data_IF_092764759435
#
_entry.id   IF_092764759435
#
_cell.length_a   1.000
_cell.length_b   1.000
_cell.length_c   1.000
_cell.angle_alpha   90.00
_cell.angle_beta   90.00
_cell.angle_gamma   90.00
#
_symmetry.space_group_name_H-M   'P 1'
#
loop_
_entity.id
_entity.type
_entity.pdbx_description
1 polymer ?
#
# COMPACT_ATOMS: atom_id res chain seq x y z
N UNK A 1 -6.10 -1.61 13.55
CA UNK A 1 -6.41 -0.77 12.73
C UNK A 1 -6.62 -0.75 11.73
N UNK A 2 -7.02 0.07 10.82
CA UNK A 2 -7.23 0.46 9.13
C UNK A 2 -6.85 1.48 9.00
N UNK A 3 -6.23 1.75 8.28
CA UNK A 3 -5.38 2.81 7.14
C UNK A 3 -6.23 2.96 5.82
N UNK A 4 -6.65 4.29 5.41
CA UNK A 4 -7.29 3.96 4.02
C UNK A 4 -7.90 4.98 3.59
N UNK A 5 -7.97 5.19 1.85
CA UNK A 5 -8.93 6.26 1.33
C UNK A 5 -9.80 6.95 2.01
N UNK A 6 -10.90 7.97 1.83
CA UNK A 6 -11.99 8.38 2.78
C UNK A 6 -13.23 7.70 2.01
N UNK A 7 -13.04 6.98 0.84
CA UNK A 7 -14.24 6.28 0.18
C UNK A 7 -14.46 5.07 0.69
N UNK A 8 -13.23 4.11 1.13
CA UNK A 8 -13.11 2.73 1.39
C UNK A 8 -13.53 2.64 2.94
N UNK A 9 -12.85 3.81 3.58
CA UNK A 9 -13.57 3.97 5.03
C UNK A 9 -15.10 4.11 5.17
N UNK A 10 -15.44 5.28 4.24
CA UNK A 10 -17.42 5.27 3.74
C UNK A 10 -17.90 3.63 3.48
N UNK A 11 -17.27 2.87 2.67
CA UNK A 11 -17.87 1.55 2.80
C UNK A 11 -17.94 0.42 3.88
N UNK A 12 -16.93 0.93 5.13
CA UNK A 12 -17.27 0.10 6.00
C UNK A 12 -16.85 -1.45 5.44
N UNK A 13 -16.26 -1.77 4.44
CA UNK A 13 -16.28 -3.46 4.00
C UNK A 13 -15.02 -3.89 4.67
N UNK A 14 -14.37 -3.46 5.56
CA UNK A 14 -13.26 -4.03 6.00
C UNK A 14 -13.35 -4.78 7.61
N UNK A 15 -13.91 -3.56 8.26
CA UNK A 15 -15.09 -3.74 9.38
C UNK A 15 -15.61 -5.05 9.90
N UNK A 16 -16.31 -4.81 8.34
CA UNK A 16 -17.54 -6.14 8.74
C UNK A 16 -17.11 -7.13 8.67
N UNK A 17 -16.08 -7.20 7.50
CA UNK A 17 -15.31 -8.52 6.95
C UNK A 17 -14.16 -8.86 8.79
N UNK A 18 -13.40 -8.15 9.00
CA UNK A 18 -12.75 -8.13 10.29
C UNK A 18 -13.39 -8.38 11.41
N UNK A 19 -14.50 -8.24 11.83
CA UNK A 19 -15.68 -8.50 12.84
C UNK A 19 -16.41 -10.07 12.70
N UNK A 20 -16.18 -10.55 11.26
CA UNK A 20 -16.55 -11.77 11.10
C UNK A 20 -15.69 -12.72 10.98
N UNK A 21 -14.33 -12.63 11.20
CA UNK A 21 -13.64 -13.45 10.92
C UNK A 21 -12.49 -13.59 12.49
N UNK A 22 -12.88 -12.06 13.38
CA UNK A 22 -12.77 -12.15 14.44
C UNK A 22 -13.06 -11.62 15.17
N UNK A 23 -14.30 -12.41 15.99
CA UNK A 23 -15.60 -11.81 16.92
C UNK A 23 -15.07 -11.00 18.16
N UNK A 24 -15.46 -9.75 18.22
CA UNK A 24 -14.70 -8.94 19.93
C UNK A 24 -13.75 -8.21 19.08
N UNK A 25 -13.44 -8.11 17.97
CA UNK A 25 -12.04 -6.88 17.92
C UNK A 25 -12.56 -6.17 17.93
N UNK A 26 -11.84 -4.87 18.60
CA UNK A 26 -12.19 -3.44 18.57
C UNK A 26 -11.31 -3.15 17.39
N UNK A 27 -12.12 -1.95 16.16
CA UNK A 27 -11.60 -1.21 15.33
C UNK A 27 -11.85 -0.06 14.79
N UNK A 28 -10.80 0.71 14.41
CA UNK A 28 -10.25 2.19 14.76
C UNK A 28 -10.00 1.96 13.26
N UNK A 29 -10.55 2.87 12.15
CA UNK A 29 -10.33 3.37 11.01
C UNK A 29 -9.77 4.80 11.06
N UNK A 30 -8.94 5.59 10.21
CA UNK A 30 -8.39 6.67 10.03
C UNK A 30 -8.03 6.82 8.64
N UNK A 31 -9.02 8.08 8.03
CA UNK A 31 -8.44 8.10 6.74
C UNK A 31 -7.31 9.17 6.80
N UNK A 32 -6.20 9.16 6.09
CA UNK A 32 -5.05 9.86 5.62
C UNK A 32 -4.70 10.26 4.16
N UNK A 33 -5.56 11.12 3.73
CA UNK A 33 -5.62 12.05 2.24
C UNK A 33 -4.46 12.36 1.87
N UNK A 34 -3.26 13.14 2.50
CA UNK A 34 -1.98 13.09 2.09
C UNK A 34 -0.70 11.83 1.94
N UNK A 35 -1.16 10.84 2.54
CA UNK A 35 -0.37 10.11 1.89
C UNK A 35 0.14 9.55 0.50
N UNK A 36 -1.00 9.14 -0.08
CA UNK A 36 -0.56 9.19 -1.83
C UNK A 36 -0.36 10.14 -2.38
N UNK A 37 -0.19 11.45 -2.19
CA UNK A 37 0.15 12.79 -2.70
C UNK A 37 1.91 13.12 -2.44
N UNK A 38 2.11 12.38 -1.05
CA UNK A 38 3.23 12.43 -0.83
C UNK A 38 4.21 11.45 -1.53
N UNK A 39 3.69 9.59 -1.48
CA UNK A 39 4.33 9.11 -2.25
C UNK A 39 4.34 9.22 -3.65
N UNK A 40 3.27 9.84 -4.19
CA UNK A 40 3.60 10.53 -5.85
C UNK A 40 4.94 11.32 -5.93
N UNK A 41 4.16 12.35 -4.95
CA UNK A 41 5.74 13.30 -5.30
C UNK A 41 7.16 12.78 -4.96
N UNK A 42 7.56 11.63 -4.27
CA UNK A 42 8.45 11.07 -3.91
C UNK A 42 8.99 11.40 -2.30
N UNK A 43 7.83 11.75 -1.52
CA UNK A 43 8.57 11.60 -0.83
C UNK A 43 7.79 9.82 0.49
N UNK A 44 8.88 8.83 0.53
CA UNK A 44 9.05 7.72 0.52
C UNK A 44 10.57 7.50 1.79
N UNK A 45 9.97 6.67 2.18
CA UNK A 45 11.28 6.20 3.11
C UNK A 45 12.47 6.33 2.54
N UNK A 46 12.91 6.14 1.79
CA UNK A 46 14.55 6.21 0.88
C UNK A 46 14.40 7.41 0.42
N UNK A 47 13.92 8.53 0.54
CA UNK A 47 13.97 9.97 -0.12
C UNK A 47 14.68 10.60 0.86
N UNK A 48 15.33 11.72 0.81
CA UNK A 48 16.03 12.87 0.76
C UNK A 48 15.69 12.65 2.69
N UNK A 49 16.59 13.38 3.75
CA UNK A 49 15.79 13.90 4.80
C UNK A 49 14.90 14.83 5.26
N UNK A 50 15.05 15.77 4.38
CA UNK A 50 13.85 16.69 4.14
C UNK A 50 12.59 16.39 3.69
N UNK A 51 12.55 15.84 3.29
CA UNK A 51 11.06 15.00 2.35
C UNK A 51 10.59 14.04 3.21
N UNK A 52 11.73 13.21 3.83
CA UNK A 52 11.24 12.52 5.19
C UNK A 52 10.68 13.03 6.39
N UNK A 53 11.55 14.42 6.75
CA UNK A 53 10.65 15.27 7.51
C UNK A 53 9.32 15.35 7.65
N UNK A 54 9.10 15.85 6.74
CA UNK A 54 7.78 16.50 6.02
C UNK A 54 6.94 15.11 6.06
N UNK A 55 7.11 14.00 5.58
CA UNK A 55 6.40 13.17 6.03
C UNK A 55 6.26 12.41 7.57
N UNK A 56 7.27 12.29 7.99
CA UNK A 56 6.80 12.55 9.53
C UNK A 56 6.03 13.17 10.23
N UNK A 57 6.01 14.17 9.92
CA UNK A 57 4.94 15.49 10.76
C UNK A 57 3.83 14.89 9.83
N UNK A 58 3.49 14.48 8.75
CA UNK A 58 2.01 14.64 8.23
C UNK A 58 1.61 12.91 9.36
N UNK A 59 2.48 12.00 9.19
CA UNK A 59 2.59 10.93 10.01
C UNK A 59 1.65 10.87 11.36
N UNK A 60 3.16 11.63 12.34
CA UNK A 60 2.06 12.45 13.29
C UNK A 60 0.85 13.10 13.62
N UNK A 61 0.47 14.09 12.37
CA UNK A 61 -1.09 14.49 12.57
C UNK A 61 -2.04 13.57 12.21
N UNK A 62 -2.02 12.47 11.45
CA UNK A 62 -2.63 11.50 11.25
C UNK A 62 -2.98 10.23 12.33
N UNK A 63 -1.53 10.03 12.71
CA UNK A 63 -1.33 8.72 13.82
C UNK A 63 -1.40 9.12 15.48
N UNK A 64 -1.05 10.54 15.58
CA UNK A 64 -1.11 10.24 17.39
C UNK A 64 -2.38 9.75 18.01
N UNK A 65 -3.14 9.81 17.67
CA UNK A 65 -4.43 9.43 17.92
C UNK A 65 -4.77 7.84 18.18
N UNK A 66 -4.06 7.65 17.32
CA UNK A 66 -4.21 6.09 16.97
C UNK A 66 -3.01 5.05 18.10
N UNK A 67 -2.04 5.87 18.12
CA UNK A 67 -1.04 5.46 18.77
C UNK A 67 -1.62 5.49 20.56
N UNK A 68 -2.22 6.82 20.87
CA UNK A 68 -2.60 6.68 22.13
C UNK A 68 -3.87 6.20 22.58
N UNK A 69 -4.62 5.17 21.49
CA UNK A 69 -5.10 4.68 21.50
C UNK A 69 -4.75 3.16 21.84
N UNK A 70 -3.53 3.02 21.72
CA UNK A 70 -2.69 1.74 22.24
C UNK A 70 -3.16 0.57 21.47
N UNK A 71 -3.06 0.73 19.93
CA UNK A 71 -3.63 -0.19 19.38
C UNK A 71 -2.59 -1.42 18.92
N UNK A 72 -2.60 -2.71 18.82
CA UNK A 72 -1.16 -3.54 18.65
C UNK A 72 -1.44 -3.81 17.07
N UNK A 73 -1.88 -3.57 16.48
CA UNK A 73 -2.00 -4.18 15.33
C UNK A 73 -2.41 -2.74 13.82
N UNK A 74 -1.86 -2.47 13.01
CA UNK A 74 -1.87 -1.47 11.74
C UNK A 74 -2.02 -1.74 10.40
N UNK A 75 -2.89 -2.24 9.63
CA UNK A 75 -3.24 -2.69 8.35
C UNK A 75 -2.84 -1.66 7.20
N UNK A 76 -1.61 -1.52 6.85
CA UNK A 76 -1.50 -0.43 5.56
C UNK A 76 -3.05 -0.70 4.61
N UNK A 77 -3.74 0.02 4.85
CA UNK A 77 -4.70 -0.50 3.76
C UNK A 77 -4.85 0.63 2.41
N UNK A 78 -3.88 0.82 1.52
CA UNK A 78 -3.36 1.67 0.70
C UNK A 78 -2.24 1.27 -0.03
N UNK A 79 -2.45 0.84 -0.92
CA UNK A 79 -1.40 0.63 -2.10
C UNK A 79 0.27 1.03 -2.32
N UNK A 80 -0.07 2.24 -1.18
CA UNK A 80 0.89 3.13 -1.67
C UNK A 80 1.72 3.17 -0.26
N UNK A 81 1.06 3.08 0.72
CA UNK A 81 1.56 2.76 2.22
C UNK A 81 2.30 2.16 2.70
N UNK A 82 2.89 0.82 1.87
CA UNK A 82 3.90 0.26 2.29
C UNK A 82 5.33 1.30 1.71
N UNK A 83 5.12 2.21 1.31
CA UNK A 83 6.45 2.66 0.52
C UNK A 83 6.59 3.76 1.79
N UNK A 84 6.00 3.64 2.96
CA UNK A 84 6.13 5.05 4.30
C UNK A 84 6.04 4.01 5.38
N UNK A 85 6.28 2.30 5.15
CA UNK A 85 6.26 1.54 6.56
C UNK A 85 7.47 1.52 7.39
N UNK A 86 8.42 2.12 6.84
CA UNK A 86 9.53 2.24 7.76
C UNK A 86 8.97 3.50 8.84
N UNK A 87 8.95 4.79 8.09
CA UNK A 87 8.25 5.99 8.85
C UNK A 87 7.46 5.87 9.91
N UNK A 88 6.23 4.88 9.32
CA UNK A 88 5.03 4.55 9.68
C UNK A 88 5.41 4.03 11.62
N UNK A 89 6.72 3.02 11.21
CA UNK A 89 6.46 1.73 11.90
C UNK A 89 7.69 2.30 13.17
N UNK A 90 8.47 3.70 13.01
CA UNK A 90 8.84 4.00 13.83
C UNK A 90 8.18 5.05 14.58
N UNK A 91 7.44 5.96 13.97
CA UNK A 91 6.40 6.77 14.67
C UNK A 91 5.36 5.74 15.71
N UNK A 92 4.90 4.92 15.49
CA UNK A 92 4.36 3.45 16.02
C UNK A 92 5.06 2.95 17.42
N UNK A 93 6.25 2.73 16.88
CA UNK A 93 6.71 1.67 17.74
C UNK A 93 6.93 0.52 17.69
N UNK A 94 7.51 -0.17 18.52
CA UNK A 94 7.93 -1.67 18.14
C UNK A 94 6.73 -2.90 18.67
N UNK A 95 5.72 -2.28 19.42
CA UNK A 95 4.79 -2.86 20.13
C UNK A 95 3.50 -2.72 19.09
N UNK A 96 4.05 -2.47 17.69
CA UNK A 96 2.65 -2.35 16.81
C UNK A 96 2.68 -2.84 15.76
N UNK A 97 2.33 -4.00 15.44
CA UNK A 97 2.48 -5.19 13.91
C UNK A 97 2.09 -3.95 12.97
N UNK A 98 2.35 -4.17 11.95
CA UNK A 98 2.47 -3.31 10.74
C UNK A 98 2.02 -4.53 9.70
N UNK A 99 0.46 -4.61 9.07
CA UNK A 99 0.21 -5.33 8.30
C UNK A 99 0.52 -5.18 6.70
N UNK A 100 1.37 -5.17 6.10
CA UNK A 100 0.78 -4.96 4.82
C UNK A 100 0.45 -6.26 3.61
N UNK A 101 -1.32 -5.65 3.33
CA UNK A 101 -1.98 -6.49 2.19
C UNK A 101 -1.63 -6.73 0.90
N UNK A 102 -0.45 -6.13 0.49
CA UNK A 102 -0.47 -6.37 -0.59
C UNK A 102 1.11 -7.71 -0.55
N UNK A 103 1.91 -7.49 0.49
CA UNK A 103 2.68 -8.61 0.61
C UNK A 103 2.36 -10.20 0.70
N UNK A 104 0.80 -9.64 1.64
CA UNK A 104 0.00 -11.01 2.14
C UNK A 104 -1.05 -11.62 1.23
N UNK A 105 -1.13 -10.84 0.01
CA UNK A 105 -1.47 -11.49 -0.95
C UNK A 105 -0.65 -11.98 -2.33
N UNK A 106 0.61 -11.60 -2.43
CA UNK A 106 1.60 -11.89 -3.25
C UNK A 106 1.81 -13.15 -2.61
N UNK A 107 2.45 -13.41 -1.38
CA UNK A 107 2.44 -14.93 -0.74
C UNK A 107 1.12 -15.95 -0.68
N UNK A 108 0.06 -15.45 -0.43
CA UNK A 108 -1.28 -15.93 -0.79
C UNK A 108 -1.19 -16.49 -3.01
N UNK A 109 -1.07 -15.63 -3.30
CA UNK A 109 -1.12 -16.04 -4.64
C UNK A 109 0.09 -17.01 -5.13
N UNK A 110 0.95 -16.95 -4.77
CA UNK A 110 2.82 -17.42 -4.80
C UNK A 110 2.22 -19.08 -4.41
N UNK A 111 1.10 -19.55 -3.18
CA UNK A 111 1.07 -20.41 -2.21
C UNK A 111 -0.08 -21.27 -3.79
N UNK A 112 -1.22 -20.39 -3.50
CA UNK A 112 -2.16 -20.76 -4.66
C UNK A 112 -1.97 -21.19 -5.96
N UNK A 113 -0.73 -20.87 -6.62
CA UNK A 113 -0.44 -21.05 -8.04
C UNK A 113 0.52 -22.51 -7.61
N UNK A 114 1.46 -22.62 -6.64
CA UNK A 114 2.33 -24.13 -6.37
C UNK A 114 0.88 -25.12 -6.11
N UNK A 115 0.20 -25.06 -5.27
CA UNK A 115 -1.17 -26.27 -4.92
C UNK A 115 -1.67 -26.19 -6.23
N UNK A 116 -2.12 -25.45 -6.75
CA UNK A 116 -2.95 -25.90 -8.33
C UNK A 116 -1.93 -26.07 -9.73
N UNK A 117 -0.76 -26.54 -9.13
CA UNK A 117 0.22 -26.62 -10.33
C UNK A 117 0.31 -25.73 -11.57
N UNK A 118 0.47 -24.45 -11.09
CA UNK A 118 -0.13 -23.28 -12.34
C UNK A 118 1.45 -22.44 -12.08
N UNK A 119 2.53 -22.60 -11.88
CA UNK A 119 3.73 -21.73 -11.64
C UNK A 119 4.41 -22.46 -13.12
N UNK A 120 4.87 -20.90 -12.87
CA UNK A 120 5.61 -20.82 -14.59
C UNK A 120 6.97 -22.03 -14.35
N UNK A 121 7.30 -22.89 -15.22
CA UNK A 121 8.57 -23.61 -15.47
C UNK A 121 9.64 -22.42 -15.54
N UNK A 122 9.81 -21.41 -16.11
CA UNK A 122 10.62 -20.18 -16.33
C UNK A 122 10.67 -19.41 -15.22
N UNK A 123 12.24 -19.19 -15.53
CA UNK A 123 12.27 -17.76 -14.72
C UNK A 123 12.44 -16.19 -15.24
N UNK A 124 12.66 -16.68 -16.47
CA UNK A 124 12.25 -15.47 -17.27
C UNK A 124 10.55 -15.06 -17.56
N UNK A 125 10.29 -14.45 -17.22
CA UNK A 125 8.96 -13.89 -17.49
C UNK A 125 8.91 -11.94 -18.57
N UNK A 126 7.85 -11.81 -19.29
CA UNK A 126 7.60 -10.50 -19.80
C UNK A 126 6.38 -9.47 -19.25
N UNK A 127 6.72 -8.20 -19.14
CA UNK A 127 5.57 -7.51 -18.32
C UNK A 127 5.56 -6.80 -19.83
N UNK A 128 3.98 -6.56 -19.75
CA UNK A 128 3.74 -5.90 -20.89
C UNK A 128 2.45 -4.82 -19.67
N UNK A 129 2.44 -3.54 -19.70
CA UNK A 129 1.40 -2.38 -19.08
C UNK A 129 0.71 -1.56 -20.07
N UNK A 130 -0.69 -1.63 -19.43
CA UNK A 130 -1.25 -1.05 -20.26
C UNK A 130 -1.74 0.17 -19.89
N UNK A 131 -2.28 1.17 -19.96
CA UNK A 131 -2.41 2.57 -18.93
C UNK A 131 -3.31 3.13 -19.90
N UNK A 132 -4.46 3.74 -19.30
CA UNK A 132 -5.45 4.74 -20.02
C UNK A 132 -5.43 5.88 -19.99
N UNK A 133 -4.07 6.91 -19.08
CA UNK A 133 -3.62 7.76 -19.30
C UNK A 133 -2.33 8.09 -19.81
N UNK A 134 -1.48 8.94 -19.82
CA UNK A 134 -0.07 9.21 -20.48
C UNK A 134 1.24 8.25 -19.86
N UNK A 135 1.82 7.32 -20.34
CA UNK A 135 2.69 6.53 -19.81
C UNK A 135 4.03 6.73 -19.39
N UNK A 136 4.11 8.14 -19.60
CA UNK A 136 5.49 8.67 -18.56
C UNK A 136 4.96 8.62 -17.41
N UNK A 137 3.42 9.09 -16.91
CA UNK A 137 3.72 9.31 -15.38
C UNK A 137 3.30 7.80 -15.06
N UNK A 138 2.96 6.97 -15.68
CA UNK A 138 3.00 5.29 -15.34
C UNK A 138 5.04 5.39 -14.93
N UNK A 139 5.17 5.41 -15.70
CA UNK A 139 6.82 4.90 -15.38
C UNK A 139 7.65 5.68 -14.59
N UNK A 140 7.31 6.48 -13.87
CA UNK A 140 7.48 7.60 -12.96
C UNK A 140 7.24 6.81 -11.39
N UNK A 141 5.48 6.35 -11.64
CA UNK A 141 5.61 6.07 -10.51
C UNK A 141 5.79 4.70 -10.17
N UNK A 142 5.62 3.91 -11.24
CA UNK A 142 6.00 2.50 -11.20
C UNK A 142 8.12 2.51 -10.53
N UNK A 143 8.77 3.93 -11.01
CA UNK A 143 9.67 3.38 -10.53
C UNK A 143 10.21 3.51 -8.80
N UNK A 144 8.91 3.99 -8.61
CA UNK A 144 8.70 4.38 -6.80
C UNK A 144 8.46 2.84 -5.89
N UNK A 145 8.03 2.04 -6.77
CA UNK A 145 7.43 0.84 -6.45
C UNK A 145 8.23 -0.44 -6.83
N UNK A 146 8.90 0.04 -7.66
CA UNK A 146 9.53 -1.19 -8.43
C UNK A 146 11.20 -0.86 -7.97
N UNK A 147 11.60 -0.32 -7.93
CA UNK A 147 12.69 -0.11 -7.75
C UNK A 147 13.67 0.95 -9.48
N UNK A 148 14.52 0.88 -9.96
CA UNK A 148 14.94 0.67 -11.27
C UNK A 148 13.51 0.09 -12.46
N UNK A 149 12.56 0.64 -12.71
CA UNK A 149 11.60 0.36 -13.66
C UNK A 149 12.33 -0.31 -15.32
N UNK A 150 12.35 -1.62 -14.97
CA UNK A 150 13.16 -2.64 -16.18
C UNK A 150 11.99 -3.26 -16.95
N UNK A 151 10.72 -2.72 -16.85
CA UNK A 151 9.87 -3.45 -17.68
C UNK A 151 9.32 -3.14 -18.44
N UNK A 152 8.84 -4.24 -19.56
CA UNK A 152 8.16 -4.06 -20.83
C UNK A 152 7.84 -2.69 -20.84
N UNK A 153 7.75 -2.67 -22.38
CA UNK A 153 6.80 -1.12 -23.03
C UNK A 153 5.69 -1.02 -22.40
N UNK A 154 5.59 0.22 -21.56
CA UNK A 154 4.13 1.02 -21.81
C UNK A 154 3.20 1.42 -22.99
N UNK A 155 1.80 0.76 -22.79
CA UNK A 155 0.98 1.19 -24.02
C UNK A 155 -0.08 2.19 -23.36
N UNK A 156 -0.34 2.87 -23.94
CA UNK A 156 -1.94 4.02 -23.74
C UNK A 156 -2.61 2.83 -24.27
N UNK A 157 -3.87 2.55 -23.87
CA UNK A 157 -5.21 2.41 -24.54
C UNK A 157 -6.49 3.20 -24.12
N UNK A 158 -7.35 3.15 -24.86
CA UNK A 158 -8.83 4.12 -24.57
C UNK A 158 -9.49 2.99 -24.25
N UNK A 159 -10.02 3.16 -22.50
CA UNK A 159 -10.83 2.21 -21.90
C UNK A 159 -12.31 2.18 -22.71
N UNK A 160 -12.33 3.46 -23.55
CA UNK A 160 -13.57 3.47 -23.85
C UNK A 160 -14.51 2.86 -24.95
N UNK A 161 -13.42 2.20 -25.46
CA UNK A 161 -13.57 0.81 -26.97
C UNK A 161 -13.87 -0.33 -25.58
N UNK A 162 -13.59 -0.15 -25.18
CA UNK A 162 -14.28 -1.91 -23.84
C UNK A 162 -15.21 -1.89 -23.09
#
# INVERSE_FOLDING_TARGET
>A
MLFRSAATIRSRSYEKLLRQLVPGVEITARACPLFVPLVEAGYVDHSEAGKQQITKLVIAQYLTEVREAGVDTLILGCTHYPLLKSMIGEFMGPGVTLVDPAMTAAHHLERMLAERGLRASHESGQAHFYVSDVPDSFVQTADLFLGEYKGGPVEQIAIDKY
#
